data_IF_137121494693
#
_entry.id   IF_137121494693
#
_cell.length_a   1.000
_cell.length_b   1.000
_cell.length_c   1.000
_cell.angle_alpha   90.00
_cell.angle_beta   90.00
_cell.angle_gamma   90.00
#
_symmetry.space_group_name_H-M   'P 1'
#
loop_
_entity.id
_entity.type
_entity.pdbx_description
1 polymer ?
#
# COMPACT_ATOMS: atom_id res chain seq x y z
N UNK A 1 3.71 2.40 -5.95
CA UNK A 1 3.94 3.98 -5.39
C UNK A 1 3.25 3.48 -3.75
N UNK A 2 4.06 3.52 -2.59
CA UNK A 2 3.42 3.71 -1.21
C UNK A 2 3.54 5.18 -0.76
N UNK A 3 2.50 5.39 -0.12
CA UNK A 3 2.44 6.53 0.25
C UNK A 3 2.57 6.58 1.93
N UNK A 4 3.14 8.43 2.36
CA UNK A 4 3.19 8.10 3.91
C UNK A 4 2.04 7.34 4.76
N UNK A 5 2.77 7.30 5.95
CA UNK A 5 1.85 6.51 6.93
C UNK A 5 0.75 7.66 7.50
N UNK A 6 -0.54 7.17 7.52
CA UNK A 6 -1.76 8.59 7.82
C UNK A 6 -2.13 8.95 6.84
N UNK A 7 -1.02 10.00 6.09
CA UNK A 7 -1.26 10.88 4.95
C UNK A 7 -1.53 10.17 3.58
N UNK A 8 -1.22 8.99 3.43
CA UNK A 8 -1.56 8.13 2.12
C UNK A 8 -0.96 8.35 1.12
N UNK A 9 -1.22 8.13 0.04
CA UNK A 9 -0.94 9.04 -1.48
C UNK A 9 -1.81 10.50 -1.95
N UNK A 10 -1.08 11.02 -2.42
CA UNK A 10 -1.56 11.91 -2.80
C UNK A 10 -2.48 12.14 -4.11
N UNK A 11 -3.42 13.18 -4.13
CA UNK A 11 -4.82 12.88 -4.93
C UNK A 11 -4.09 12.98 -6.62
N UNK A 12 -3.60 13.83 -6.82
CA UNK A 12 -2.83 13.80 -8.04
C UNK A 12 -2.09 12.21 -8.64
N UNK A 13 -1.05 12.07 -7.64
CA UNK A 13 -0.34 10.41 -8.38
C UNK A 13 -1.54 9.49 -8.28
N UNK A 14 -2.34 9.78 -7.27
CA UNK A 14 -3.50 8.15 -7.46
C UNK A 14 -4.35 8.64 -8.85
N UNK A 15 -4.95 10.02 -9.51
CA UNK A 15 -5.32 9.70 -10.43
C UNK A 15 -4.82 9.40 -11.68
N UNK A 16 -3.17 9.63 -11.31
CA UNK A 16 -2.31 9.09 -12.34
C UNK A 16 -1.95 7.57 -12.39
N UNK A 17 -2.11 6.60 -11.38
CA UNK A 17 -1.81 5.42 -11.02
C UNK A 17 -3.14 4.30 -12.18
N UNK A 18 -2.47 3.61 -12.96
CA UNK A 18 -3.31 2.72 -13.57
C UNK A 18 -4.01 1.85 -12.87
N UNK A 19 -3.63 1.17 -11.63
CA UNK A 19 -4.42 0.25 -10.23
C UNK A 19 -4.16 1.07 -9.20
N UNK A 20 -5.50 1.21 -8.26
CA UNK A 20 -4.88 0.95 -6.91
C UNK A 20 -5.28 -0.35 -6.34
N UNK A 21 -4.44 -0.86 -5.66
CA UNK A 21 -4.69 -1.52 -4.32
C UNK A 21 -4.25 -1.41 -2.66
N UNK A 22 -4.99 -1.87 -2.20
CA UNK A 22 -4.70 -1.31 -0.31
C UNK A 22 -4.50 -2.86 0.03
N UNK A 23 -3.82 -2.47 1.47
CA UNK A 23 -4.00 -4.10 2.33
C UNK A 23 -5.07 -4.22 3.56
N UNK A 24 -5.45 -5.09 3.26
CA UNK A 24 -6.95 -5.46 4.33
C UNK A 24 -6.50 -5.32 5.97
N UNK A 25 -6.69 -3.90 6.63
CA UNK A 25 -6.72 -4.38 7.93
C UNK A 25 -7.38 -4.38 8.62
N UNK A 26 -7.48 -5.00 9.73
CA UNK A 26 -8.50 -5.36 10.86
C UNK A 26 -7.54 -4.76 12.21
N UNK A 27 -8.94 -4.45 12.82
CA UNK A 27 -8.35 -3.53 14.42
C UNK A 27 -8.36 -1.92 14.70
N UNK A 28 -7.98 -1.26 15.34
CA UNK A 28 -7.87 0.29 15.42
C UNK A 28 -6.87 0.71 14.98
N UNK A 29 -5.99 0.22 14.45
CA UNK A 29 -4.40 0.82 14.15
C UNK A 29 -4.85 1.76 12.84
N UNK A 30 -4.64 2.87 12.81
CA UNK A 30 -4.68 4.06 11.63
C UNK A 30 -4.21 3.43 10.38
N UNK A 31 -2.82 2.77 9.95
CA UNK A 31 -2.05 2.75 9.15
C UNK A 31 -0.85 1.66 9.58
N UNK A 32 -0.12 1.06 8.47
CA UNK A 32 0.92 0.00 8.92
C UNK A 32 1.94 1.34 8.82
N UNK A 33 3.26 1.11 9.31
CA UNK A 33 4.60 1.62 8.63
C UNK A 33 4.92 1.60 7.26
N UNK A 34 5.14 2.45 6.36
CA UNK A 34 6.11 2.33 5.35
C UNK A 34 6.13 1.29 4.86
N UNK A 35 7.73 0.64 5.46
CA UNK A 35 8.48 -0.20 5.32
C UNK A 35 7.87 -1.70 5.33
N UNK A 36 6.45 -2.06 6.40
CA UNK A 36 5.99 -3.31 6.33
C UNK A 36 4.61 -3.37 5.19
N UNK A 37 4.33 -1.81 4.69
CA UNK A 37 3.23 -1.98 4.19
C UNK A 37 3.82 -2.80 2.85
N UNK A 38 5.10 -1.99 2.18
CA UNK A 38 5.99 -2.06 1.28
C UNK A 38 6.28 -3.85 0.88
N UNK A 39 6.78 -4.39 2.28
CA UNK A 39 7.06 -5.96 2.17
C UNK A 39 5.95 -6.80 2.05
N UNK A 40 4.54 -6.32 2.24
CA UNK A 40 3.70 -7.39 2.18
C UNK A 40 3.40 -6.84 0.64
N UNK A 41 3.43 -5.92 0.04
CA UNK A 41 2.92 -5.63 -1.03
C UNK A 41 4.26 -6.61 -2.48
N UNK A 42 5.48 -6.42 -1.96
CA UNK A 42 6.10 -6.75 -2.51
C UNK A 42 6.26 -8.25 -2.84
N UNK A 43 5.66 -9.01 -1.29
CA UNK A 43 5.57 -10.30 -1.27
C UNK A 43 4.49 -11.06 -2.23
N UNK A 44 3.86 -10.18 -2.04
CA UNK A 44 2.32 -10.79 -2.22
C UNK A 44 2.61 -10.38 -4.52
N UNK A 45 2.80 -9.44 -4.44
CA UNK A 45 3.81 -9.50 -5.90
C UNK A 45 4.72 -10.70 -6.53
N UNK A 46 5.44 -11.31 -5.19
CA UNK A 46 6.38 -12.18 -5.84
C UNK A 46 5.30 -13.45 -5.82
N UNK A 47 4.63 -13.80 -4.80
CA UNK A 47 3.99 -15.19 -4.61
C UNK A 47 2.97 -14.75 -6.00
N UNK A 48 2.25 -14.05 -6.48
CA UNK A 48 1.38 -14.00 -7.90
C UNK A 48 2.24 -14.14 -9.00
N UNK A 49 4.13 -14.08 -9.03
CA UNK A 49 4.84 -14.52 -10.18
C UNK A 49 5.12 -16.07 -9.95
N UNK A 50 5.19 -16.53 -8.75
CA UNK A 50 5.70 -17.64 -8.86
C UNK A 50 5.76 -17.66 -7.00
#
# INVERSE_FOLDING_TARGET
IVGAEGEGVSEPILRAADEHFWIPQRGTTDSFNVSVAAGIMLYEVMRQRG
#
